data_IF_741323373063
#
_entry.id   IF_741323373063
#
_cell.length_a   1.000
_cell.length_b   1.000
_cell.length_c   1.000
_cell.angle_alpha   90.00
_cell.angle_beta   90.00
_cell.angle_gamma   90.00
#
_symmetry.space_group_name_H-M   'P 1'
#
loop_
_entity.id
_entity.type
_entity.pdbx_description
1 polymer ?
#
# COMPACT_ATOMS: atom_id res chain seq x y z
N UNK A 1 17.90 30.93 -0.41
CA UNK A 1 17.01 30.69 -1.20
C UNK A 1 16.47 29.14 -1.46
N UNK A 2 15.69 29.02 -0.87
CA UNK A 2 15.45 27.59 -1.18
C UNK A 2 14.62 26.89 -2.28
N UNK A 3 15.46 26.54 -2.99
CA UNK A 3 15.09 26.14 -4.90
C UNK A 3 14.36 25.17 -4.06
N UNK A 4 12.26 25.21 -4.40
CA UNK A 4 11.74 24.57 -4.06
C UNK A 4 11.02 24.61 -5.52
N UNK A 5 10.05 23.40 -5.71
CA UNK A 5 9.39 23.64 -7.23
C UNK A 5 8.09 23.05 -6.85
N UNK A 6 6.73 23.80 -6.88
CA UNK A 6 5.60 23.07 -6.54
C UNK A 6 5.00 22.35 -7.62
N UNK A 7 4.66 21.19 -7.67
CA UNK A 7 4.48 20.48 -8.95
C UNK A 7 3.01 20.27 -8.92
N UNK A 8 2.14 19.74 -9.93
CA UNK A 8 0.79 19.66 -10.27
C UNK A 8 0.32 18.42 -10.60
N UNK A 9 -0.82 18.33 -10.37
CA UNK A 9 -1.21 16.80 -11.11
C UNK A 9 -0.97 16.40 -12.40
N UNK A 10 -0.54 15.69 -13.07
CA UNK A 10 -0.59 14.84 -14.06
C UNK A 10 0.99 15.87 -14.48
N UNK A 11 1.67 17.01 -13.57
CA UNK A 11 3.14 17.65 -14.57
C UNK A 11 4.27 16.36 -14.60
N UNK A 12 5.31 16.70 -14.94
CA UNK A 12 6.30 15.81 -15.41
C UNK A 12 7.59 16.99 -15.30
N UNK A 13 8.51 16.23 -14.88
CA UNK A 13 9.66 16.91 -14.52
C UNK A 13 11.09 15.78 -15.46
N UNK A 14 11.57 16.48 -15.99
CA UNK A 14 13.19 15.76 -16.72
C UNK A 14 14.00 16.25 -16.18
N UNK A 15 14.34 14.49 -16.26
CA UNK A 15 15.71 14.33 -15.67
C UNK A 15 17.40 14.32 -16.84
N UNK A 16 16.28 14.80 -17.36
CA UNK A 16 17.52 14.21 -18.83
C UNK A 16 17.13 12.74 -19.61
N UNK A 17 18.05 11.49 -19.17
CA UNK A 17 16.87 10.59 -19.85
C UNK A 17 15.51 9.98 -19.21
N UNK A 18 15.10 10.49 -17.89
CA UNK A 18 14.37 9.83 -16.96
C UNK A 18 13.28 11.31 -17.01
N UNK A 19 11.70 10.74 -17.08
CA UNK A 19 10.82 11.48 -16.17
C UNK A 19 10.31 11.15 -15.42
N UNK A 20 9.72 11.87 -14.86
CA UNK A 20 9.22 11.83 -13.49
C UNK A 20 7.80 12.44 -13.34
N UNK A 21 6.79 11.83 -13.61
CA UNK A 21 5.47 12.02 -13.71
C UNK A 21 4.62 12.22 -12.09
N UNK A 22 3.77 13.31 -11.84
CA UNK A 22 3.34 13.71 -10.68
C UNK A 22 1.55 13.23 -10.24
N UNK A 23 1.06 12.26 -9.81
CA UNK A 23 -0.24 11.93 -9.43
C UNK A 23 -0.51 12.40 -8.08
N UNK A 24 -1.53 13.32 -7.93
CA UNK A 24 -2.07 13.36 -6.43
C UNK A 24 -3.08 12.26 -5.89
N UNK A 25 -2.52 11.94 -4.71
CA UNK A 25 -3.53 10.70 -3.99
C UNK A 25 -3.86 11.27 -2.73
N UNK A 26 -4.89 12.81 -2.84
CA UNK A 26 -4.51 13.40 -1.20
C UNK A 26 -5.84 12.15 -0.44
N UNK A 27 -5.43 11.92 1.15
CA UNK A 27 -5.80 11.46 1.97
C UNK A 27 -5.37 9.98 2.08
N UNK A 28 -4.50 9.63 1.27
CA UNK A 28 -4.03 8.17 0.90
C UNK A 28 -2.34 8.57 1.84
N UNK A 29 -1.94 8.27 3.10
CA UNK A 29 -3.24 9.11 3.80
C UNK A 29 -3.29 10.63 4.32
N UNK A 30 -2.26 10.91 3.81
CA UNK A 30 -1.79 12.61 4.29
C UNK A 30 -2.98 13.45 3.06
N UNK A 31 -3.59 14.61 3.60
CA UNK A 31 -4.21 15.71 2.43
C UNK A 31 -3.49 15.98 1.03
N UNK A 32 -2.03 16.42 1.63
CA UNK A 32 -0.72 16.59 0.38
C UNK A 32 -0.37 15.07 -0.29
N UNK A 33 -0.69 14.12 0.11
CA UNK A 33 0.14 13.10 -0.63
C UNK A 33 0.37 12.67 -2.25
N UNK A 34 1.20 12.36 -2.77
CA UNK A 34 1.34 12.86 -3.86
C UNK A 34 2.36 11.06 -4.41
N UNK A 35 2.09 10.70 -5.45
CA UNK A 35 2.80 9.38 -5.88
C UNK A 35 3.86 9.78 -6.86
N UNK A 36 4.62 9.13 -7.31
CA UNK A 36 5.33 9.68 -8.56
C UNK A 36 6.16 8.59 -9.37
N UNK A 37 5.61 8.20 -10.47
CA UNK A 37 5.57 7.20 -11.52
C UNK A 37 7.03 8.02 -12.70
N UNK A 38 7.91 6.88 -12.92
CA UNK A 38 8.72 6.85 -13.95
C UNK A 38 8.56 6.16 -15.06
N UNK A 39 7.75 6.54 -15.86
CA UNK A 39 7.62 5.59 -16.97
C UNK A 39 8.69 4.97 -18.16
N UNK A 40 10.07 5.31 -17.89
CA UNK A 40 10.82 4.63 -18.89
C UNK A 40 11.29 3.29 -17.86
N UNK A 41 10.85 3.28 -16.55
CA UNK A 41 11.31 2.08 -15.53
C UNK A 41 10.22 1.76 -15.47
N UNK A 42 8.55 1.91 -15.59
CA UNK A 42 7.23 1.59 -15.53
C UNK A 42 7.09 1.67 -13.68
N UNK A 43 8.34 2.59 -12.79
CA UNK A 43 8.25 2.41 -11.33
C UNK A 43 7.40 3.37 -10.77
N UNK A 44 6.33 2.94 -9.75
CA UNK A 44 5.76 4.08 -9.20
C UNK A 44 6.26 4.05 -7.55
N UNK A 45 6.74 5.16 -6.88
CA UNK A 45 7.18 5.69 -5.71
C UNK A 45 5.79 5.89 -5.23
N UNK A 46 5.13 5.25 -4.37
CA UNK A 46 3.69 5.32 -3.72
C UNK A 46 3.31 6.22 -2.77
N UNK A 47 4.27 6.20 -1.92
CA UNK A 47 4.37 6.88 -0.71
C UNK A 47 4.03 5.74 0.27
N UNK A 48 3.07 5.75 0.99
CA UNK A 48 2.55 5.24 2.35
C UNK A 48 1.33 3.93 1.91
N UNK A 49 0.86 4.50 0.54
CA UNK A 49 0.47 3.26 -0.48
C UNK A 49 0.79 2.34 -0.67
N UNK A 50 0.35 0.86 -0.84
CA UNK A 50 0.72 -0.52 -0.68
C UNK A 50 2.41 -0.48 0.12
N UNK A 51 1.63 -0.23 1.08
CA UNK A 51 3.02 -0.46 2.45
C UNK A 51 2.52 -1.73 3.50
N UNK A 52 3.56 -2.08 4.19
CA UNK A 52 3.16 -3.23 5.13
C UNK A 52 4.36 -2.95 5.99
N UNK A 53 3.56 -3.35 7.35
CA UNK A 53 4.07 -3.58 8.86
C UNK A 53 5.36 -4.88 8.55
N UNK A 54 6.19 -4.51 9.42
CA UNK A 54 7.20 -5.71 9.07
C UNK A 54 8.37 -5.33 9.22
N UNK A 55 9.27 -5.59 9.63
CA UNK A 55 10.93 -5.71 9.04
C UNK A 55 11.76 -6.46 7.44
N UNK A 56 12.18 -6.11 6.69
CA UNK A 56 12.76 -7.14 5.86
C UNK A 56 14.44 -7.97 6.26
N UNK A 57 13.70 -9.07 6.02
CA UNK A 57 14.93 -9.63 6.60
C UNK A 57 15.92 -10.59 5.63
N UNK A 58 16.95 -9.22 5.09
CA UNK A 58 18.02 -9.99 3.96
C UNK A 58 17.68 -9.15 2.72
N UNK A 59 16.64 -9.03 1.96
CA UNK A 59 16.13 -8.99 0.98
C UNK A 59 14.94 -7.77 0.76
N UNK A 60 14.91 -6.79 -0.03
CA UNK A 60 14.10 -5.56 -0.22
C UNK A 60 13.04 -6.00 -1.41
N UNK A 61 12.90 -6.79 -2.48
CA UNK A 61 12.50 -7.37 -3.14
C UNK A 61 11.11 -8.40 -2.67
N UNK A 62 9.94 -8.36 -3.44
CA UNK A 62 9.03 -9.70 -2.96
C UNK A 62 9.23 -11.29 -3.13
N UNK A 63 9.78 -10.90 -4.45
CA UNK A 63 11.11 -12.58 -4.63
C UNK A 63 11.97 -13.14 -3.73
N UNK A 64 12.37 -12.03 -2.76
CA UNK A 64 13.65 -12.22 -1.78
C UNK A 64 12.98 -12.71 -1.05
N UNK A 65 11.44 -12.02 -0.39
CA UNK A 65 10.59 -12.43 0.81
C UNK A 65 10.50 -13.61 1.28
N UNK A 66 9.77 -14.13 2.01
CA UNK A 66 8.64 -14.99 2.47
C UNK A 66 7.37 -14.61 2.73
N UNK A 67 6.72 -14.27 1.93
CA UNK A 67 5.58 -13.22 2.03
C UNK A 67 4.02 -13.80 2.74
N UNK A 68 4.08 -14.83 3.63
CA UNK A 68 3.04 -15.02 4.41
C UNK A 68 3.16 -14.51 5.45
N UNK A 69 3.74 -13.62 6.12
CA UNK A 69 3.56 -12.42 6.90
C UNK A 69 3.18 -11.15 6.66
N UNK A 70 3.85 -10.88 5.42
CA UNK A 70 3.34 -9.88 4.40
C UNK A 70 2.04 -9.63 4.39
N UNK A 71 1.35 -10.35 4.03
CA UNK A 71 0.00 -10.23 3.22
C UNK A 71 -1.20 -9.71 4.54
N UNK A 72 -0.87 -10.36 5.68
CA UNK A 72 -1.60 -10.44 7.05
C UNK A 72 -1.32 -9.03 7.32
N UNK A 73 0.28 -8.23 7.67
CA UNK A 73 0.49 -6.95 7.95
C UNK A 73 0.05 -6.18 7.07
N UNK A 74 0.35 -6.26 5.65
CA UNK A 74 -0.35 -5.23 4.63
C UNK A 74 -2.07 -5.03 5.11
N UNK A 75 -2.88 -5.81 5.59
CA UNK A 75 -4.11 -5.93 6.47
C UNK A 75 -4.01 -4.41 7.39
N UNK A 76 -3.41 -5.24 8.09
CA UNK A 76 -2.96 -4.27 9.76
C UNK A 76 -2.96 -3.29 9.04
N UNK A 77 -1.36 -3.07 8.50
CA UNK A 77 -1.23 -1.38 7.73
C UNK A 77 -2.48 -0.77 7.77
N UNK A 78 -3.20 -1.33 6.48
CA UNK A 78 -4.40 -0.95 5.70
C UNK A 78 -5.12 -0.18 6.79
N UNK A 79 -5.86 -1.11 7.16
CA UNK A 79 -6.37 -0.68 8.64
C UNK A 79 -6.40 0.62 9.35
N UNK A 80 -5.10 0.11 10.03
CA UNK A 80 -4.49 1.06 11.07
C UNK A 80 -4.12 2.50 10.70
N UNK A 81 -3.88 2.53 9.09
CA UNK A 81 -3.34 3.99 8.34
C UNK A 81 -3.87 4.52 7.21
N UNK A 82 -4.54 4.07 6.53
CA UNK A 82 -5.68 4.31 5.24
C UNK A 82 -6.98 3.82 5.59
N UNK A 83 -7.55 3.37 6.81
CA UNK A 83 -8.56 2.24 6.10
C UNK A 83 -9.63 3.48 6.47
N UNK A 84 -10.48 4.63 7.11
CA UNK A 84 -11.12 5.61 6.84
C UNK A 84 -11.27 6.29 5.44
N UNK A 85 -10.28 6.09 4.36
CA UNK A 85 -9.95 6.66 3.48
C UNK A 85 -10.14 6.04 2.06
N UNK A 86 -10.86 4.99 2.00
CA UNK A 86 -11.48 4.15 1.02
C UNK A 86 -12.00 4.79 -0.12
N UNK A 87 -12.81 5.63 0.07
CA UNK A 87 -12.98 6.63 -1.54
C UNK A 87 -12.26 7.08 -1.88
N UNK A 88 -11.29 7.92 -1.26
CA UNK A 88 -9.81 8.30 -2.10
C UNK A 88 -9.02 7.38 -2.27
N UNK A 89 -8.73 6.06 -2.05
CA UNK A 89 -8.29 4.85 -2.54
C UNK A 89 -8.61 4.57 -3.83
N UNK A 90 -9.88 4.32 -3.74
CA UNK A 90 -10.34 4.13 -5.35
C UNK A 90 -10.19 4.70 -5.87
N UNK A 91 -10.23 6.40 -5.78
CA UNK A 91 -9.91 7.27 -7.06
C UNK A 91 -8.52 7.29 -7.38
N UNK A 92 -7.46 6.89 -6.09
CA UNK A 92 -5.99 6.88 -6.70
C UNK A 92 -6.06 6.06 -7.39
N UNK A 93 -6.42 4.75 -6.94
CA UNK A 93 -6.46 3.01 -7.85
C UNK A 93 -7.00 3.59 -9.14
N UNK A 94 -7.98 4.28 -9.73
CA UNK A 94 -8.87 4.68 -10.71
C UNK A 94 -7.47 5.29 -11.65
N UNK A 95 -7.15 6.53 -11.06
CA UNK A 95 -6.32 7.11 -11.37
C UNK A 95 -4.79 6.37 -12.34
N UNK A 96 -4.56 5.16 -11.24
CA UNK A 96 -3.41 4.72 -11.50
C UNK A 96 -3.27 3.58 -12.45
N UNK A 97 -4.62 3.70 -12.71
CA UNK A 97 -4.66 2.09 -13.62
C UNK A 97 -4.69 2.50 -14.97
N UNK A 98 -4.65 3.01 -15.97
CA UNK A 98 -3.86 3.22 -17.10
C UNK A 98 -2.29 3.72 -17.10
N UNK A 99 -1.30 3.23 -16.33
CA UNK A 99 -0.07 2.92 -16.33
C UNK A 99 0.54 2.02 -16.30
N UNK A 100 1.24 1.41 -17.17
CA UNK A 100 2.36 0.11 -17.08
C UNK A 100 3.39 0.00 -16.21
N UNK A 101 2.74 -0.09 -14.60
CA UNK A 101 3.69 -0.30 -13.50
C UNK A 101 4.05 -1.42 -13.21
N UNK A 102 5.44 -1.74 -13.44
CA UNK A 102 6.20 -3.06 -13.25
C UNK A 102 6.65 -3.05 -11.90
N UNK A 103 6.64 -2.17 -10.72
CA UNK A 103 7.64 -1.83 -9.70
C UNK A 103 6.67 -1.25 -9.25
N UNK A 104 6.42 -1.59 -7.86
CA UNK A 104 5.96 -0.31 -6.84
C UNK A 104 7.13 -0.52 -5.53
N UNK A 105 7.39 0.89 -5.32
CA UNK A 105 8.01 1.13 -4.29
C UNK A 105 7.22 1.85 -3.38
N UNK A 106 6.88 1.27 -2.17
CA UNK A 106 5.93 2.51 -0.62
C UNK A 106 7.29 2.70 -0.22
N UNK A 107 7.10 3.33 0.78
CA UNK A 107 7.32 3.18 1.51
C UNK A 107 7.93 3.10 3.01
N UNK A 108 7.42 1.81 3.12
CA UNK A 108 7.03 0.56 4.05
C UNK A 108 6.99 -0.45 3.48
N UNK A 109 7.80 -2.15 3.93
CA UNK A 109 7.55 -2.74 3.46
C UNK A 109 8.26 -3.12 2.25
N UNK A 110 7.88 -4.29 1.56
CA UNK A 110 8.47 -4.60 0.00
C UNK A 110 8.45 -3.79 -0.87
N UNK A 111 9.52 -3.84 -1.83
CA UNK A 111 9.43 -3.45 -3.07
C UNK A 111 8.80 -4.39 -4.00
N UNK A 112 7.47 -4.05 -4.62
CA UNK A 112 6.51 -5.06 -4.99
C UNK A 112 7.24 -4.89 -6.64
N UNK A 113 7.15 -6.42 -7.00
CA UNK A 113 7.31 -6.49 -9.04
C UNK A 113 6.68 -7.86 -9.01
N UNK A 114 6.66 -8.84 -8.19
CA UNK A 114 5.86 -10.30 -9.05
C UNK A 114 4.40 -10.20 -8.69
N UNK A 115 4.47 -10.01 -7.44
CA UNK A 115 3.16 -9.83 -6.74
C UNK A 115 2.03 -8.58 -7.12
N UNK A 116 2.53 -7.47 -7.91
CA UNK A 116 1.93 -6.02 -7.74
C UNK A 116 -0.25 -6.42 -7.79
N UNK A 117 -0.65 -7.21 -9.00
CA UNK A 117 -2.02 -7.43 -8.75
C UNK A 117 -2.31 -8.00 -8.02
N UNK A 118 -1.85 -8.96 -6.59
CA UNK A 118 -2.64 -8.87 -5.17
C UNK A 118 -2.30 -7.60 -4.21
N UNK A 119 -1.35 -7.08 -4.43
CA UNK A 119 -1.56 -6.30 -3.89
C UNK A 119 -2.58 -4.86 -4.21
N UNK A 120 -2.24 -4.59 -5.06
CA UNK A 120 -3.58 -4.10 -5.70
C UNK A 120 -4.80 -4.04 -5.73
N UNK A 121 -5.22 -5.87 -5.80
CA UNK A 121 -6.54 -6.42 -5.05
C UNK A 121 -6.73 -6.35 -3.98
N UNK A 122 -6.23 -6.41 -2.70
CA UNK A 122 -6.06 -6.14 -1.21
C UNK A 122 -6.20 -5.05 -1.03
N UNK A 123 -5.75 -3.61 -1.68
CA UNK A 123 -6.33 -2.38 -1.55
C UNK A 123 -7.66 -1.90 -2.13
N UNK A 124 -7.74 -2.63 -3.27
CA UNK A 124 -9.33 -2.69 -4.00
C UNK A 124 -10.19 -3.20 -2.95
N UNK A 125 -10.34 -4.17 -2.46
CA UNK A 125 -11.21 -4.65 -1.86
C UNK A 125 -11.12 -3.93 -0.59
N UNK A 126 -10.43 -3.77 0.37
CA UNK A 126 -10.28 -2.84 1.74
C UNK A 126 -10.64 -1.79 1.31
N UNK A 127 -10.54 -1.22 0.01
CA UNK A 127 -11.18 0.28 0.53
C UNK A 127 -12.32 0.28 0.06
N UNK A 128 -13.41 -0.52 -1.08
CA UNK A 128 -14.33 -0.62 -0.61
C UNK A 128 -15.23 -0.99 0.57
N UNK A 129 -14.52 -1.17 1.70
CA UNK A 129 -15.08 -2.15 3.08
C UNK A 129 -15.60 -3.19 2.57
N UNK A 130 -15.38 -4.28 1.43
CA UNK A 130 -15.76 -5.52 1.58
C UNK A 130 -15.06 -6.47 2.22
N UNK A 131 -15.73 -6.94 3.27
CA UNK A 131 -15.40 -8.10 3.98
C UNK A 131 -15.40 -9.32 3.87
N UNK A 132 -14.28 -10.09 4.69
CA UNK A 132 -14.78 -11.66 4.00
C UNK A 132 -15.64 -12.41 5.47
N UNK A 133 -16.67 -12.89 4.29
CA UNK A 133 -17.49 -14.04 5.20
C UNK A 133 -17.10 -14.62 6.44
N UNK A 134 -17.38 -14.29 7.91
CA UNK A 134 -16.99 -14.61 8.95
C UNK A 134 -17.63 -14.12 10.31
N UNK A 135 -17.27 -14.37 11.24
CA UNK A 135 -17.62 -14.28 12.33
C UNK A 135 -16.31 -14.12 13.57
N UNK A 136 -16.12 -12.52 13.93
CA UNK A 136 -15.56 -11.80 14.78
C UNK A 136 -16.28 -12.14 16.20
N UNK A 137 -14.91 -12.55 17.15
CA UNK A 137 -15.45 -12.94 18.88
C UNK A 137 -14.29 -12.16 19.30
N UNK A 138 -14.65 -10.75 19.34
CA UNK A 138 -13.78 -10.18 20.65
C UNK A 138 -13.77 -10.31 21.79
N UNK A 139 -13.01 -10.87 22.77
CA UNK A 139 -12.88 -10.76 24.06
C UNK A 139 -11.74 -10.30 24.56
N UNK A 140 -11.95 -10.11 25.86
CA UNK A 140 -10.74 -9.27 27.06
C UNK A 140 -10.02 -10.51 28.02
N UNK A 141 -8.95 -10.54 28.05
CA UNK A 141 -8.49 -11.71 29.37
C UNK A 141 -7.83 -10.63 30.82
N UNK A 142 -8.29 -10.94 31.83
CA UNK A 142 -7.74 -10.03 32.90
C UNK A 142 -6.15 -10.76 33.27
N UNK A 143 -5.96 -11.97 32.93
CA UNK A 143 -5.09 -12.38 33.44
C UNK A 143 -4.25 -13.56 32.17
N UNK A 144 -4.51 -12.98 31.04
CA UNK A 144 -4.24 -13.85 29.42
C UNK A 144 -4.07 -15.04 29.34
N UNK A 145 -5.35 -15.60 29.84
CA UNK A 145 -6.11 -16.72 29.82
C UNK A 145 -7.12 -16.88 28.39
N UNK A 146 -6.02 -17.51 27.37
CA UNK A 146 -6.79 -17.24 25.82
C UNK A 146 -7.22 -18.41 25.38
N UNK A 147 -7.67 -19.58 26.53
CA UNK A 147 -8.10 -20.56 25.84
C UNK A 147 -9.25 -20.73 25.34
N UNK A 148 -10.30 -19.78 25.10
CA UNK A 148 -11.14 -19.62 24.28
C UNK A 148 -11.09 -18.67 23.10
N UNK A 149 -10.40 -18.25 23.14
CA UNK A 149 -9.93 -17.65 22.04
C UNK A 149 -9.00 -18.15 20.85
N UNK A 150 -8.24 -18.95 21.57
CA UNK A 150 -6.84 -19.94 20.96
C UNK A 150 -7.44 -21.02 19.98
N UNK A 151 -8.85 -21.49 19.82
CA UNK A 151 -9.58 -22.49 19.08
C UNK A 151 -8.92 -22.29 17.85
N UNK A 152 -8.56 -22.92 16.69
CA UNK A 152 -7.56 -22.93 15.31
C UNK A 152 -9.19 -23.20 14.13
N UNK A 153 -10.02 -22.54 14.47
CA UNK A 153 -11.17 -22.13 13.74
C UNK A 153 -10.50 -20.61 12.70
N UNK A 154 -9.77 -20.87 11.41
CA UNK A 154 -9.41 -19.86 10.46
C UNK A 154 -10.89 -20.96 9.90
N UNK A 155 -11.80 -19.71 9.75
CA UNK A 155 -12.93 -19.58 9.08
C UNK A 155 -12.82 -18.92 7.67
#
# INVERSE_FOLDING_TARGET
HTLTREVKEGESISLGQKNLSFYMAPMVHWPEVMVTYCPEHKVLFSADAFGTFGALNGGILDSQLSLDHFWDEMRRYYACIVGKYGAPVQKALQKLSGLPIETICSTHGPVWQQKIGRVIGIYDQLSRYEGEPGVVIAYGSMYGNKSLGSWPYRV
#
